data_IF_644175710571
#
_entry.id   IF_644175710571
#
_cell.length_a   1.000
_cell.length_b   1.000
_cell.length_c   1.000
_cell.angle_alpha   90.00
_cell.angle_beta   90.00
_cell.angle_gamma   90.00
#
_symmetry.space_group_name_H-M   'P 1'
#
loop_
_entity.id
_entity.type
_entity.pdbx_description
1 polymer ?
#
# COMPACT_ATOMS: atom_id res chain seq x y z
N UNK A 1 -13.65 -9.90 8.65
CA UNK A 1 -13.25 -8.77 7.78
C UNK A 1 -12.25 -8.45 7.56
N UNK A 2 -10.78 -8.76 6.79
CA UNK A 2 -9.54 -8.56 6.92
C UNK A 2 -9.46 -7.09 6.66
N UNK A 3 -8.16 -6.39 7.67
CA UNK A 3 -8.20 -4.99 7.13
C UNK A 3 -7.12 -5.06 6.36
N UNK A 4 -8.12 -3.60 5.62
CA UNK A 4 -7.60 -3.48 4.09
C UNK A 4 -6.58 -2.54 4.48
N UNK A 5 -5.37 -3.23 3.58
CA UNK A 5 -4.10 -1.89 3.36
C UNK A 5 -3.79 -1.23 1.93
N UNK A 6 -3.58 -0.01 2.06
CA UNK A 6 -2.79 0.07 1.27
C UNK A 6 -1.36 0.75 1.03
N UNK A 7 -0.88 -0.35 0.27
CA UNK A 7 1.04 0.20 0.33
C UNK A 7 1.46 1.22 -0.67
N UNK A 8 2.19 1.93 0.03
CA UNK A 8 2.69 3.08 -0.95
C UNK A 8 4.37 3.30 -0.68
N UNK A 9 5.30 2.94 -1.87
CA UNK A 9 6.31 2.55 -1.73
C UNK A 9 7.11 3.03 -3.72
N UNK A 10 8.34 3.35 -3.53
CA UNK A 10 8.35 3.59 -5.70
C UNK A 10 9.19 2.67 -5.91
N UNK A 11 9.70 1.59 -4.94
CA UNK A 11 10.14 0.17 -5.40
C UNK A 11 9.01 -0.61 -5.51
N UNK A 12 9.22 -1.38 -6.93
CA UNK A 12 8.36 -2.33 -6.86
C UNK A 12 8.16 -3.79 -6.86
N UNK A 13 9.49 -3.96 -6.10
CA UNK A 13 10.05 -5.54 -5.31
C UNK A 13 9.54 -5.57 -3.88
N UNK A 14 9.70 -4.23 -2.84
CA UNK A 14 9.11 -3.88 -1.60
C UNK A 14 7.92 -3.78 -1.84
N UNK A 15 6.84 -3.15 -2.83
CA UNK A 15 5.61 -3.34 -2.73
C UNK A 15 4.85 -4.91 -2.71
N UNK A 16 5.66 -5.58 -3.48
CA UNK A 16 5.62 -7.44 -4.05
C UNK A 16 6.22 -8.16 -2.55
N UNK A 17 7.23 -7.74 -1.41
CA UNK A 17 7.65 -8.11 -0.96
C UNK A 17 6.73 -7.96 0.78
N UNK A 18 6.34 -6.53 0.58
CA UNK A 18 5.16 -6.28 1.80
C UNK A 18 3.59 -7.32 1.70
N UNK A 19 2.94 -6.72 0.14
CA UNK A 19 2.17 -8.06 -0.19
C UNK A 19 1.98 -9.18 0.04
N UNK A 20 3.04 -9.93 0.16
CA UNK A 20 3.04 -11.52 0.35
C UNK A 20 3.26 -11.26 1.72
N UNK A 21 3.59 -10.58 3.09
CA UNK A 21 3.81 -10.50 3.91
C UNK A 21 2.46 -10.50 4.64
N UNK A 22 1.87 -9.22 4.14
CA UNK A 22 0.58 -8.68 4.36
C UNK A 22 -0.50 -9.65 4.35
N UNK A 23 -0.41 -10.44 3.13
CA UNK A 23 -1.67 -11.78 2.57
C UNK A 23 -1.19 -13.13 3.68
N UNK A 24 -0.02 -13.00 4.07
CA UNK A 24 -0.02 -14.13 4.36
C UNK A 24 -0.20 -13.87 6.04
N UNK A 25 -0.18 -12.99 6.77
CA UNK A 25 -0.72 -12.65 7.69
C UNK A 25 -2.53 -12.13 7.89
N UNK A 26 -3.07 -12.25 6.76
CA UNK A 26 -4.67 -12.29 6.85
C UNK A 26 -4.86 -11.05 6.31
N UNK A 27 -4.31 -10.15 6.16
CA UNK A 27 -4.38 -8.89 5.61
C UNK A 27 -5.13 -8.96 4.14
N UNK A 28 -5.47 -8.13 4.06
CA UNK A 28 -6.31 -7.72 2.09
C UNK A 28 -5.60 -6.59 1.67
N UNK A 29 -4.74 -6.81 0.68
CA UNK A 29 -4.01 -5.38 -0.26
C UNK A 29 -5.30 -5.00 -0.71
N UNK A 30 -5.63 -3.56 -0.19
CA UNK A 30 -6.67 -2.60 -1.02
C UNK A 30 -5.97 -2.12 -2.67
N UNK A 31 -4.78 -1.79 -2.54
CA UNK A 31 -4.19 -1.50 -3.34
C UNK A 31 -3.04 -1.27 -3.21
N UNK A 32 -1.85 -0.45 -4.33
CA UNK A 32 -0.86 -0.60 -4.37
C UNK A 32 -0.75 1.08 -4.92
N UNK A 33 0.53 2.20 -4.36
CA UNK A 33 0.80 3.08 -5.06
C UNK A 33 2.06 3.34 -4.67
N UNK A 34 3.10 4.02 -6.26
CA UNK A 34 4.32 3.99 -6.58
C UNK A 34 4.85 5.82 -5.98
N UNK A 35 4.04 6.82 -6.00
CA UNK A 35 4.48 7.92 -5.51
C UNK A 35 3.00 8.27 -4.53
N UNK A 36 3.18 9.59 -3.63
CA UNK A 36 2.07 10.58 -2.99
C UNK A 36 1.08 10.72 -3.42
N UNK A 37 1.08 11.46 -5.00
CA UNK A 37 -0.25 11.75 -5.50
C UNK A 37 -1.14 10.49 -6.12
N UNK A 38 -0.18 9.46 -6.49
CA UNK A 38 -1.33 8.37 -6.46
C UNK A 38 -1.82 7.72 -5.00
N UNK A 39 -1.44 7.46 -4.40
CA UNK A 39 -2.02 7.45 -3.12
C UNK A 39 -2.59 7.97 -2.52
N UNK A 40 -2.39 9.25 -2.62
CA UNK A 40 -3.96 10.28 -1.99
C UNK A 40 -5.39 10.25 -2.84
N UNK A 41 -4.82 9.82 -3.98
CA UNK A 41 -5.78 9.38 -5.12
C UNK A 41 -6.56 7.94 -4.65
N UNK A 42 -6.14 7.05 -4.61
CA UNK A 42 -6.59 5.68 -3.97
C UNK A 42 -6.63 5.40 -2.76
N UNK A 43 -6.44 6.09 -2.08
CA UNK A 43 -7.29 6.35 -0.51
C UNK A 43 -8.34 6.50 -0.43
N UNK A 44 -8.38 8.08 -1.48
CA UNK A 44 -10.18 8.49 -1.17
C UNK A 44 -11.03 7.31 -2.06
N UNK A 45 -10.80 6.31 -2.84
CA UNK A 45 -11.09 5.58 -4.12
C UNK A 45 -11.74 4.01 -3.19
N UNK A 46 -10.32 3.77 -2.55
CA UNK A 46 -9.90 2.66 -2.14
C UNK A 46 -10.52 2.67 -0.56
N UNK A 47 -10.52 3.53 0.59
CA UNK A 47 -10.71 3.48 1.74
C UNK A 47 -10.33 2.60 2.41
N UNK A 48 -8.83 2.22 2.40
CA UNK A 48 -8.42 1.51 3.40
C UNK A 48 -8.37 2.12 4.53
N UNK A 49 -7.69 0.84 5.75
CA UNK A 49 -7.81 1.03 6.67
C UNK A 49 -6.10 0.96 7.64
N UNK A 50 -5.50 1.12 6.76
CA UNK A 50 -3.76 1.29 6.66
C UNK A 50 -3.50 1.50 5.75
N UNK A 51 -2.83 2.16 5.84
CA UNK A 51 -1.39 3.00 4.65
C UNK A 51 -0.19 2.14 5.13
N UNK A 52 0.75 2.06 4.50
CA UNK A 52 2.17 2.00 4.58
C UNK A 52 2.84 2.98 3.62
N UNK A 53 3.83 3.58 4.22
CA UNK A 53 4.37 4.52 3.41
C UNK A 53 5.69 4.53 3.62
N UNK A 54 6.86 4.65 2.40
CA UNK A 54 7.50 5.05 2.45
C UNK A 54 8.45 5.91 2.63
N UNK A 55 8.93 6.44 3.34
CA UNK A 55 9.73 8.00 3.90
C UNK A 55 10.74 8.29 2.90
N UNK A 56 11.49 7.72 2.35
CA UNK A 56 12.32 7.64 1.41
C UNK A 56 11.96 7.58 0.11
N UNK A 57 10.78 8.40 -0.19
CA UNK A 57 10.00 8.47 -1.54
C UNK A 57 10.80 9.83 -2.52
N UNK A 58 11.50 9.48 -3.82
CA UNK A 58 12.00 11.23 -3.83
C UNK A 58 10.86 12.09 -4.92
N UNK A 59 9.12 11.51 -5.19
CA UNK A 59 8.52 12.22 -5.43
C UNK A 59 7.30 12.00 -4.50
#
# INVERSE_FOLDING_TARGET
MGKRVLIVDDAAFMRMMLKDILVKNGYVVAGEAENGTVAISKYKELNPDLVTMDITMPE
#
